data_IF_652564472825
#
_entry.id   IF_652564472825
#
_cell.length_a   1.000
_cell.length_b   1.000
_cell.length_c   1.000
_cell.angle_alpha   90.00
_cell.angle_beta   90.00
_cell.angle_gamma   90.00
#
_symmetry.space_group_name_H-M   'P 1'
#
loop_
_entity.id
_entity.type
_entity.pdbx_description
1 polymer ?
#
# COMPACT_ATOMS: atom_id res chain seq x y z
N UNK A 1 33.31 -38.39 -9.22
CA UNK A 1 32.45 -40.00 -9.42
C UNK A 1 31.86 -40.10 -8.07
N UNK A 2 31.12 -41.10 -8.01
CA UNK A 2 29.78 -40.54 -7.80
C UNK A 2 29.11 -40.62 -6.29
N UNK A 3 27.33 -40.38 -5.76
CA UNK A 3 26.49 -39.67 -6.28
C UNK A 3 25.52 -39.05 -5.55
N UNK A 4 24.80 -38.12 -5.79
CA UNK A 4 24.02 -37.81 -6.85
C UNK A 4 22.45 -38.43 -5.81
N UNK A 5 21.85 -37.87 -5.66
CA UNK A 5 20.20 -38.29 -5.50
C UNK A 5 19.40 -36.63 -5.68
N UNK A 6 19.36 -35.77 -6.75
CA UNK A 6 18.17 -35.11 -7.18
C UNK A 6 16.44 -35.30 -7.25
N UNK A 7 15.71 -35.50 -6.50
CA UNK A 7 14.33 -35.53 -6.86
C UNK A 7 13.70 -34.37 -8.00
N UNK A 8 13.73 -34.79 -8.68
CA UNK A 8 13.03 -34.24 -10.66
C UNK A 8 11.81 -34.80 -10.18
N UNK A 9 10.60 -34.76 -9.62
CA UNK A 9 9.39 -34.75 -9.95
C UNK A 9 9.09 -34.43 -11.71
N UNK A 10 8.63 -35.57 -12.38
CA UNK A 10 8.71 -35.53 -14.33
C UNK A 10 7.13 -35.67 -14.28
N UNK A 11 6.36 -34.40 -14.88
CA UNK A 11 5.23 -34.36 -14.96
C UNK A 11 4.72 -35.47 -16.60
N UNK A 12 3.45 -36.72 -15.71
CA UNK A 12 4.06 -37.53 -17.04
C UNK A 12 1.85 -37.42 -16.61
N UNK A 13 1.65 -36.92 -17.54
CA UNK A 13 -0.22 -36.76 -18.03
C UNK A 13 -0.49 -37.86 -19.07
N UNK A 14 -0.98 -38.96 -18.69
CA UNK A 14 -1.89 -39.50 -19.50
C UNK A 14 -2.87 -39.64 -19.44
N UNK A 15 -4.11 -39.76 -20.50
CA UNK A 15 -5.69 -39.43 -20.04
C UNK A 15 -6.47 -40.93 -20.13
N UNK A 16 -7.22 -41.08 -18.80
CA UNK A 16 -8.90 -41.35 -19.02
C UNK A 16 -8.99 -41.94 -17.91
N UNK A 17 -10.47 -42.34 -17.36
CA UNK A 17 -11.42 -42.47 -16.78
C UNK A 17 -11.90 -41.71 -15.15
N UNK A 18 -12.90 -40.81 -15.81
CA UNK A 18 -13.56 -40.50 -14.91
C UNK A 18 -14.14 -41.09 -13.11
N UNK A 19 -13.44 -40.25 -12.28
CA UNK A 19 -14.21 -40.60 -10.90
C UNK A 19 -13.89 -39.21 -9.83
N UNK A 20 -14.99 -39.14 -9.65
CA UNK A 20 -15.64 -37.69 -8.55
C UNK A 20 -14.73 -37.56 -7.36
N UNK A 21 -13.82 -36.59 -7.66
CA UNK A 21 -12.92 -35.58 -6.21
C UNK A 21 -13.68 -35.05 -5.58
N UNK A 22 -14.04 -35.53 -4.27
CA UNK A 22 -14.32 -34.64 -3.25
C UNK A 22 -13.37 -33.36 -3.05
N UNK A 23 -12.68 -32.28 -3.02
CA UNK A 23 -12.32 -31.94 -2.83
C UNK A 23 -12.58 -30.87 -1.24
N UNK A 24 -12.40 -31.31 0.02
CA UNK A 24 -11.96 -30.20 1.15
C UNK A 24 -11.57 -29.22 1.05
N UNK A 25 -11.63 -27.90 0.75
CA UNK A 25 -11.31 -26.72 0.69
C UNK A 25 -10.79 -26.11 2.45
N UNK A 26 -9.96 -26.57 3.10
CA UNK A 26 -9.47 -25.59 3.85
C UNK A 26 -8.71 -24.55 3.95
N UNK A 27 -8.96 -23.67 3.87
CA UNK A 27 -8.01 -22.39 3.78
C UNK A 27 -8.93 -20.72 4.69
N UNK A 28 -8.56 -21.15 5.97
CA UNK A 28 -8.40 -19.74 6.37
C UNK A 28 -7.51 -18.78 5.80
N UNK A 29 -7.97 -18.03 5.06
CA UNK A 29 -7.34 -16.72 4.47
C UNK A 29 -7.87 -15.64 5.26
N UNK A 30 -6.82 -14.96 6.07
CA UNK A 30 -6.79 -14.11 7.23
C UNK A 30 -6.60 -12.47 5.96
N UNK A 31 -8.37 -12.16 5.52
CA UNK A 31 -8.41 -10.65 4.89
C UNK A 31 -7.79 -9.78 5.50
N UNK A 32 -6.84 -9.39 5.63
CA UNK A 32 -6.22 -8.44 5.99
C UNK A 32 -4.92 -7.14 5.74
N UNK A 33 -5.37 -6.95 4.05
CA UNK A 33 -4.46 -6.25 3.27
C UNK A 33 -5.50 -5.29 2.28
N UNK A 34 -6.19 -4.63 2.63
CA UNK A 34 -6.49 -3.58 1.45
C UNK A 34 -6.82 -2.19 2.21
N UNK A 35 -5.77 -1.26 2.31
CA UNK A 35 -5.53 0.03 2.60
C UNK A 35 -5.48 0.92 1.08
N UNK A 36 -6.49 1.70 0.79
CA UNK A 36 -6.85 2.36 -0.60
C UNK A 36 -6.27 3.57 0.42
N UNK A 37 -4.92 4.32 -0.06
CA UNK A 37 -4.70 5.35 0.05
C UNK A 37 -5.30 6.45 -0.34
N UNK A 38 -6.01 7.30 0.66
CA UNK A 38 -6.94 8.76 0.22
C UNK A 38 -6.12 10.05 0.78
N UNK A 39 -5.40 10.62 -0.12
CA UNK A 39 -5.15 11.84 0.04
C UNK A 39 -5.96 12.80 -0.12
N UNK A 40 -6.21 14.46 0.75
CA UNK A 40 -6.66 15.51 0.93
C UNK A 40 -7.33 16.13 -0.58
N UNK A 41 -8.01 16.48 -0.86
CA UNK A 41 -8.40 17.90 -1.20
C UNK A 41 -9.73 18.36 -1.21
N UNK A 42 -10.07 19.57 -1.17
CA UNK A 42 -11.07 20.62 -0.16
C UNK A 42 -12.22 21.39 -1.14
N UNK A 43 -13.31 20.86 -1.08
CA UNK A 43 -14.57 21.54 -0.80
C UNK A 43 -15.62 21.80 0.32
N UNK A 44 -15.46 22.49 1.25
CA UNK A 44 -16.56 23.94 1.48
C UNK A 44 -17.75 24.00 1.47
N UNK A 45 -18.34 24.38 1.99
CA UNK A 45 -19.79 24.37 2.40
C UNK A 45 -20.59 25.52 1.25
N UNK A 46 -21.42 24.18 0.26
CA UNK A 46 -22.03 24.83 -0.79
C UNK A 46 -23.03 24.15 -1.54
N UNK A 47 -23.30 22.66 -1.02
CA UNK A 47 -23.93 21.60 -1.47
C UNK A 47 -25.60 21.27 -1.66
N UNK A 48 -26.06 22.14 -0.74
CA UNK A 48 -27.57 22.75 -0.76
C UNK A 48 -27.82 23.36 -1.76
N UNK A 49 -26.91 24.46 -2.42
CA UNK A 49 -27.63 25.23 -2.67
C UNK A 49 -27.72 24.58 -4.54
N UNK A 50 -26.52 23.38 -4.86
CA UNK A 50 -26.87 23.41 -6.14
C UNK A 50 -27.35 22.08 -6.33
N UNK A 51 -27.96 21.66 -5.82
CA UNK A 51 -28.97 20.07 -6.02
C UNK A 51 -30.05 20.17 -6.85
N UNK A 52 -30.66 21.86 -6.28
CA UNK A 52 -31.75 22.49 -6.97
C UNK A 52 -31.77 22.64 -8.31
N UNK A 53 -30.24 23.65 -8.71
CA UNK A 53 -30.06 23.85 -9.88
C UNK A 53 -29.89 22.89 -11.08
N UNK A 54 -29.17 21.37 -10.38
CA UNK A 54 -29.26 20.87 -10.86
C UNK A 54 -30.10 19.80 -11.54
N UNK A 55 -31.03 19.50 -10.46
CA UNK A 55 -32.49 19.40 -10.54
C UNK A 55 -33.62 20.07 -11.64
N UNK A 56 -33.36 21.37 -11.88
CA UNK A 56 -33.84 22.45 -12.58
C UNK A 56 -33.01 22.03 -14.35
N UNK A 57 -31.53 22.18 -14.16
CA UNK A 57 -31.22 21.88 -15.32
C UNK A 57 -31.33 20.48 -16.52
N UNK A 58 -31.95 19.92 -15.78
CA UNK A 58 -32.41 18.15 -15.91
C UNK A 58 -33.67 18.41 -17.00
N UNK A 59 -34.39 19.41 -16.56
CA UNK A 59 -35.54 19.55 -17.13
C UNK A 59 -37.30 18.63 -16.02
N UNK A 60 -36.69 18.79 -15.12
CA UNK A 60 -37.78 18.02 -14.29
C UNK A 60 -38.80 19.11 -13.10
N UNK A 61 -39.27 19.87 -14.15
CA UNK A 61 -40.27 20.77 -13.66
C UNK A 61 -41.53 20.23 -14.24
N UNK A 62 -41.85 19.05 -13.42
CA UNK A 62 -43.11 18.20 -13.67
C UNK A 62 -43.16 16.97 -13.16
N UNK A 63 -42.21 16.15 -12.41
CA UNK A 63 -42.52 14.73 -11.99
C UNK A 63 -42.93 15.56 -10.43
N UNK A 64 -44.08 14.38 -10.79
CA UNK A 64 -45.23 14.01 -9.30
C UNK A 64 -44.57 13.34 -7.73
N UNK A 65 -44.96 13.95 -6.91
CA UNK A 65 -44.63 13.96 -5.75
C UNK A 65 -44.16 12.27 -5.29
N UNK A 66 -45.02 11.78 -6.25
CA UNK A 66 -44.53 10.05 -5.93
C UNK A 66 -43.07 9.81 -6.66
N UNK A 67 -43.10 9.87 -8.26
CA UNK A 67 -41.56 10.11 -8.86
C UNK A 67 -40.11 10.76 -7.63
N UNK A 68 -40.69 12.28 -7.45
CA UNK A 68 -39.75 12.49 -6.82
C UNK A 68 -39.73 11.55 -4.81
N UNK A 69 -40.50 11.34 -4.38
CA UNK A 69 -40.43 10.17 -3.40
C UNK A 69 -39.65 9.08 -4.16
N UNK A 70 -39.90 8.63 -4.86
CA UNK A 70 -38.99 7.23 -5.41
C UNK A 70 -37.75 7.40 -5.66
N UNK A 71 -37.33 8.57 -6.50
CA UNK A 71 -36.29 9.04 -6.69
C UNK A 71 -35.35 9.10 -5.56
N UNK A 72 -35.66 9.48 -4.03
CA UNK A 72 -35.34 9.98 -2.90
C UNK A 72 -35.13 8.45 -1.92
N UNK A 73 -36.09 7.74 -2.42
CA UNK A 73 -36.21 6.00 -1.77
C UNK A 73 -35.22 5.28 -2.27
N UNK A 74 -34.79 5.19 -3.99
CA UNK A 74 -33.99 4.62 -4.49
C UNK A 74 -32.40 5.29 -4.10
N UNK A 75 -32.36 6.21 -4.20
CA UNK A 75 -31.17 7.08 -3.21
C UNK A 75 -30.63 6.70 -1.69
N UNK A 76 -32.06 6.71 -0.92
CA UNK A 76 -31.61 6.15 0.12
C UNK A 76 -31.26 4.68 0.07
N UNK A 77 -32.06 3.48 -0.71
CA UNK A 77 -31.49 2.41 -0.58
C UNK A 77 -30.42 2.05 -1.13
N UNK A 78 -29.66 2.99 -1.79
CA UNK A 78 -28.38 2.83 -2.71
C UNK A 78 -27.57 3.39 -1.64
N UNK A 79 -27.91 3.58 -0.47
CA UNK A 79 -26.75 4.54 1.03
C UNK A 79 -27.25 3.11 1.89
N UNK A 80 -28.62 2.46 1.87
CA UNK A 80 -28.47 1.28 2.24
C UNK A 80 -27.78 -0.02 2.08
N UNK A 81 -27.03 -0.03 1.09
CA UNK A 81 -26.10 -0.84 0.44
C UNK A 81 -24.97 -1.03 0.37
N UNK A 82 -24.07 -0.17 1.40
CA UNK A 82 -22.99 0.05 1.93
C UNK A 82 -22.45 -1.43 2.75
N UNK A 83 -21.86 -2.39 2.17
CA UNK A 83 -21.33 -3.58 2.84
C UNK A 83 -22.24 -4.37 3.10
N UNK A 84 -23.53 -5.11 3.15
CA UNK A 84 -23.97 -6.64 3.44
C UNK A 84 -22.90 -6.82 4.37
N UNK A 85 -21.94 -7.66 4.22
CA UNK A 85 -20.98 -8.26 4.62
C UNK A 85 -20.41 -7.68 6.04
N UNK A 86 -20.27 -6.43 6.59
CA UNK A 86 -20.27 -5.61 8.19
C UNK A 86 -21.28 -5.35 9.12
N UNK A 87 -22.50 -5.89 8.31
CA UNK A 87 -23.96 -5.58 9.37
C UNK A 87 -23.75 -7.04 9.59
N UNK A 88 -24.22 -8.03 8.97
CA UNK A 88 -23.92 -9.42 9.49
C UNK A 88 -22.98 -9.63 9.93
N UNK A 89 -21.48 -9.33 9.95
CA UNK A 89 -20.56 -9.40 11.05
C UNK A 89 -21.07 -8.76 12.72
N UNK A 90 -21.45 -7.80 12.67
CA UNK A 90 -21.80 -7.20 13.69
C UNK A 90 -23.32 -7.62 14.44
N UNK A 91 -24.21 -8.11 13.66
CA UNK A 91 -25.02 -8.44 14.52
C UNK A 91 -24.93 -10.26 14.80
N UNK A 92 -24.35 -10.45 14.39
CA UNK A 92 -23.56 -11.76 14.85
C UNK A 92 -22.58 -11.66 16.34
N UNK A 93 -21.81 -10.45 16.40
CA UNK A 93 -21.04 -10.67 17.63
C UNK A 93 -22.07 -9.83 17.94
N UNK A 94 -22.93 -9.23 18.17
CA UNK A 94 -23.96 -8.48 19.35
C UNK A 94 -24.89 -9.51 19.92
N UNK A 95 -25.32 -10.52 18.75
CA UNK A 95 -25.62 -12.05 19.15
C UNK A 95 -24.90 -12.84 20.23
N UNK A 96 -23.94 -12.78 19.81
CA UNK A 96 -22.88 -13.66 21.02
C UNK A 96 -22.36 -12.79 21.95
N UNK A 97 -22.36 -11.70 22.08
CA UNK A 97 -22.29 -11.01 23.23
C UNK A 97 -23.57 -10.52 24.08
N UNK A 98 -24.75 -10.63 23.58
CA UNK A 98 -26.04 -10.73 24.03
C UNK A 98 -25.86 -12.40 24.91
N UNK A 99 -25.09 -13.52 24.11
CA UNK A 99 -25.23 -14.76 25.30
C UNK A 99 -23.79 -14.76 26.32
N UNK A 100 -22.92 -13.56 26.11
CA UNK A 100 -21.64 -13.86 26.71
C UNK A 100 -21.52 -12.79 26.90
N UNK A 101 -21.97 -11.86 27.64
CA UNK A 101 -22.01 -10.39 27.88
C UNK A 101 -20.26 -9.84 28.74
N UNK A 102 -19.56 -10.62 29.19
CA UNK A 102 -18.09 -10.81 29.53
C UNK A 102 -16.93 -11.37 28.97
N UNK A 103 -17.40 -11.82 28.14
CA UNK A 103 -16.21 -12.35 26.96
C UNK A 103 -15.26 -11.05 26.06
N UNK A 104 -14.76 -10.56 26.91
CA UNK A 104 -13.44 -9.33 26.64
C UNK A 104 -12.65 -9.94 25.03
N UNK A 105 -13.17 -10.90 24.12
CA UNK A 105 -12.21 -11.04 22.79
C UNK A 105 -13.53 -10.80 21.82
N UNK A 106 -15.05 -10.86 22.01
CA UNK A 106 -15.80 -10.11 21.41
C UNK A 106 -15.80 -8.74 21.03
N UNK A 107 -15.38 -8.41 22.68
CA UNK A 107 -15.58 -6.59 22.50
C UNK A 107 -14.91 -6.08 21.55
N UNK A 108 -13.68 -6.84 21.99
CA UNK A 108 -12.21 -6.83 20.71
C UNK A 108 -12.40 -6.95 19.81
N UNK A 109 -13.16 -8.08 19.04
CA UNK A 109 -13.37 -8.15 17.54
C UNK A 109 -14.46 -7.16 16.54
N UNK A 110 -15.32 -6.90 17.30
CA UNK A 110 -16.37 -5.70 17.17
C UNK A 110 -16.06 -4.71 17.10
N UNK A 111 -14.79 -3.95 18.52
CA UNK A 111 -14.24 -2.92 18.45
C UNK A 111 -13.13 -2.57 16.91
N UNK A 112 -12.58 -3.38 16.41
CA UNK A 112 -11.79 -3.80 15.45
C UNK A 112 -12.52 -3.74 14.15
N UNK A 113 -13.61 -4.24 14.38
CA UNK A 113 -14.43 -3.95 12.84
C UNK A 113 -15.12 -3.03 12.92
N UNK A 114 -15.54 -2.03 14.10
CA UNK A 114 -15.94 -0.54 13.72
C UNK A 114 -14.50 0.45 13.46
N UNK A 115 -13.70 0.03 13.60
CA UNK A 115 -12.44 1.05 13.55
C UNK A 115 -12.05 0.05 12.27
N UNK A 116 -12.38 -0.89 11.21
CA UNK A 116 -11.67 -0.98 9.60
C UNK A 116 -12.45 -0.10 9.36
N UNK A 117 -13.72 -0.12 9.72
CA UNK A 117 -15.07 1.75 8.88
C UNK A 117 -14.96 2.77 9.43
N UNK A 118 -14.17 3.39 10.55
CA UNK A 118 -13.80 4.23 10.67
C UNK A 118 -14.94 4.96 11.64
N UNK A 119 -15.33 4.09 12.38
CA UNK A 119 -16.53 4.66 13.31
C UNK A 119 -15.62 4.24 14.94
N UNK A 120 -14.49 5.13 14.66
CA UNK A 120 -13.47 5.42 16.05
C UNK A 120 -14.02 5.84 17.72
N UNK A 121 -15.18 5.89 17.69
CA UNK A 121 -16.05 6.07 18.93
C UNK A 121 -16.98 4.70 19.39
N UNK A 122 -17.57 4.10 18.53
CA UNK A 122 -17.86 2.93 19.07
C UNK A 122 -16.78 2.00 18.66
N UNK A 123 -15.55 1.72 18.05
CA UNK A 123 -14.69 1.30 18.85
C UNK A 123 -13.85 0.90 19.75
N UNK A 124 -13.38 2.46 20.43
CA UNK A 124 -13.06 3.14 21.36
C UNK A 124 -14.03 2.12 22.55
N UNK A 125 -15.15 2.29 22.50
CA UNK A 125 -16.73 1.61 23.34
C UNK A 125 -16.17 0.64 23.83
N UNK A 126 -16.00 -0.15 22.88
CA UNK A 126 -16.00 -1.56 22.63
C UNK A 126 -14.25 -1.84 23.05
N UNK A 127 -13.55 -1.39 22.47
CA UNK A 127 -12.39 -1.37 23.53
C UNK A 127 -12.21 -1.18 24.88
N UNK A 128 -12.48 -0.07 25.77
CA UNK A 128 -12.34 0.13 27.04
C UNK A 128 -13.06 -0.93 27.88
N UNK A 129 -14.61 -1.66 26.90
CA UNK A 129 -15.19 -2.99 27.80
C UNK A 129 -14.83 -4.20 27.61
N UNK A 130 -13.93 -4.51 26.70
CA UNK A 130 -12.65 -5.28 26.61
C UNK A 130 -11.69 -5.09 27.73
N UNK A 131 -10.93 -4.03 27.95
CA UNK A 131 -9.51 -3.71 28.65
C UNK A 131 -10.50 -3.65 30.34
N UNK A 132 -11.89 -3.46 30.37
CA UNK A 132 -12.12 -3.72 31.85
C UNK A 132 -12.31 -5.44 32.20
N UNK A 133 -12.85 -6.24 31.29
CA UNK A 133 -12.89 -7.44 31.38
C UNK A 133 -10.81 -8.31 31.61
N UNK A 134 -10.75 -7.69 30.40
CA UNK A 134 -9.31 -8.58 30.28
C UNK A 134 -8.31 -7.14 30.08
N UNK A 135 -7.32 -6.72 31.00
CA UNK A 135 -6.94 -5.67 30.89
C UNK A 135 -5.32 -6.31 30.49
N UNK A 136 -4.71 -7.50 30.66
CA UNK A 136 -3.39 -8.35 30.26
C UNK A 136 -3.50 -8.89 28.23
N UNK A 137 -4.51 -8.55 27.33
CA UNK A 137 -4.60 -9.15 26.40
C UNK A 137 -4.06 -8.05 25.36
N UNK A 138 -2.93 -8.53 24.74
CA UNK A 138 -1.74 -8.32 24.01
C UNK A 138 -2.56 -7.44 22.73
N UNK A 139 -3.28 -8.24 22.20
CA UNK A 139 -4.07 -7.51 20.86
C UNK A 139 -4.98 -6.75 21.10
N UNK A 140 -5.55 -6.08 22.74
CA UNK A 140 -6.19 -5.20 22.74
C UNK A 140 -5.58 -4.25 22.95
N UNK A 141 -4.12 -4.11 23.78
CA UNK A 141 -3.52 -3.02 23.85
C UNK A 141 -2.59 -2.75 22.82
N UNK A 142 -2.56 -4.03 21.45
CA UNK A 142 -2.41 -3.56 20.29
C UNK A 142 -3.18 -2.64 19.44
N UNK A 143 -4.23 -2.91 19.24
CA UNK A 143 -5.50 -2.35 18.94
C UNK A 143 -6.22 -0.98 19.50
N UNK A 144 -5.79 -1.00 20.61
CA UNK A 144 -6.16 0.51 21.29
C UNK A 144 -4.63 1.21 20.64
N UNK A 145 -3.47 1.18 20.60
CA UNK A 145 -2.24 1.65 20.05
C UNK A 145 -2.58 1.30 18.56
N UNK A 146 -3.24 1.06 17.73
CA UNK A 146 -3.05 1.34 16.32
C UNK A 146 -4.45 2.44 15.97
N UNK A 147 -5.45 2.39 16.60
CA UNK A 147 -6.65 3.41 16.72
C UNK A 147 -5.78 4.67 17.17
N UNK A 148 -5.22 5.11 17.94
CA UNK A 148 -4.78 5.99 18.58
C UNK A 148 -3.52 6.84 17.33
N UNK A 149 -3.12 5.90 16.79
CA UNK A 149 -2.00 6.47 15.75
C UNK A 149 -3.34 6.62 14.51
N UNK A 150 -4.41 6.07 14.51
CA UNK A 150 -5.20 6.29 13.21
C UNK A 150 -5.55 8.03 13.45
N UNK A 151 -6.13 7.92 14.83
CA UNK A 151 -6.49 9.29 15.39
C UNK A 151 -5.35 10.79 15.25
N UNK A 152 -4.10 10.45 15.49
CA UNK A 152 -3.26 10.93 15.17
C UNK A 152 -2.18 11.19 16.53
N UNK A 153 -3.34 10.31 17.63
CA UNK A 153 -3.20 10.63 19.15
C UNK A 153 -1.78 10.02 19.64
N UNK A 154 -0.53 10.50 19.03
CA UNK A 154 0.58 9.92 18.56
C UNK A 154 1.63 9.26 20.18
N UNK A 155 1.39 10.40 21.02
CA UNK A 155 2.24 9.95 22.28
C UNK A 155 0.79 8.94 23.47
N UNK A 156 -0.42 8.95 23.23
CA UNK A 156 -1.13 7.40 23.77
C UNK A 156 -0.93 6.40 22.87
N UNK A 157 -0.93 6.66 21.57
CA UNK A 157 -0.56 4.92 20.82
C UNK A 157 1.30 4.63 21.20
N UNK A 158 2.07 5.83 21.51
CA UNK A 158 2.99 5.03 22.42
C UNK A 158 2.88 4.37 23.71
N UNK A 159 2.20 4.85 24.27
CA UNK A 159 2.16 4.26 25.46
C UNK A 159 1.34 2.59 25.23
N UNK A 160 0.18 2.59 24.81
CA UNK A 160 -0.62 1.60 24.51
C UNK A 160 0.18 0.41 24.17
N UNK A 161 1.18 0.69 22.66
CA UNK A 161 2.40 0.08 22.15
C UNK A 161 3.43 -0.40 23.31
N UNK A 162 3.36 0.28 23.60
CA UNK A 162 4.64 -0.23 24.98
C UNK A 162 4.66 -1.18 25.75
N UNK A 163 3.10 -0.91 26.23
CA UNK A 163 2.26 -1.88 27.23
C UNK A 163 1.85 -3.50 26.19
N UNK A 164 1.90 -3.18 25.05
CA UNK A 164 1.70 -4.46 23.95
C UNK A 164 2.78 -4.56 23.75
N UNK A 165 3.84 -4.53 23.67
CA UNK A 165 5.31 -5.05 23.83
C UNK A 165 5.72 -5.34 24.86
N UNK A 166 5.19 -5.18 25.87
CA UNK A 166 5.35 -5.46 27.99
C UNK A 166 5.01 -7.12 27.40
N UNK A 167 3.53 -7.37 27.10
CA UNK A 167 3.27 -8.33 27.43
C UNK A 167 3.17 -9.18 25.86
N UNK A 168 3.69 -8.98 24.62
CA UNK A 168 4.30 -9.80 23.61
C UNK A 168 5.54 -8.93 23.02
N UNK A 169 6.92 -9.14 23.53
CA UNK A 169 8.06 -8.67 22.86
C UNK A 169 8.17 -9.25 21.75
N UNK A 170 7.92 -10.27 21.00
CA UNK A 170 8.08 -10.92 19.68
C UNK A 170 7.03 -10.59 18.68
N UNK A 171 5.87 -9.45 19.27
CA UNK A 171 4.61 -9.40 17.95
C UNK A 171 5.50 -8.27 17.29
N UNK A 172 5.93 -8.53 15.70
CA UNK A 172 6.01 -7.88 15.13
C UNK A 172 5.50 -6.22 14.18
N UNK A 173 4.22 -6.85 14.30
CA UNK A 173 3.01 -5.83 14.47
C UNK A 173 2.95 -4.62 15.79
N UNK A 174 3.05 -5.47 17.01
CA UNK A 174 3.33 -4.21 17.67
C UNK A 174 4.50 -3.03 17.30
N UNK A 175 6.19 -3.77 17.77
CA UNK A 175 7.26 -2.99 17.05
C UNK A 175 7.18 -2.00 15.77
N UNK A 176 6.21 -2.79 14.91
CA UNK A 176 6.17 -1.74 13.91
C UNK A 176 5.56 -0.21 14.04
N UNK A 177 4.27 -0.37 14.63
CA UNK A 177 3.42 0.13 15.20
C UNK A 177 4.09 1.68 16.16
N UNK A 178 4.98 0.92 16.78
CA UNK A 178 5.24 1.79 17.89
C UNK A 178 6.64 2.19 16.94
N UNK A 179 7.60 1.87 15.93
CA UNK A 179 8.43 2.44 15.02
C UNK A 179 7.89 4.07 14.36
N UNK A 180 6.07 3.63 14.13
CA UNK A 180 5.72 4.50 13.45
C UNK A 180 5.17 5.44 14.60
N UNK A 181 5.14 5.27 15.68
CA UNK A 181 4.74 6.25 16.07
C UNK A 181 5.85 7.03 16.77
N UNK A 182 7.10 6.63 17.27
CA UNK A 182 8.44 7.20 17.89
C UNK A 182 8.71 7.90 16.64
N UNK A 183 8.86 7.27 15.28
CA UNK A 183 8.90 8.62 14.28
C UNK A 183 8.20 9.07 13.89
N UNK A 184 6.91 9.59 14.40
CA UNK A 184 6.42 10.69 14.22
C UNK A 184 5.97 11.32 15.82
N UNK A 185 6.85 11.00 16.09
CA UNK A 185 7.14 11.97 17.97
C UNK A 185 8.80 12.33 17.41
N UNK A 186 9.60 12.03 15.99
CA UNK A 186 11.27 12.29 16.10
C UNK A 186 12.01 11.41 17.04
N UNK A 187 11.56 10.72 17.34
CA UNK A 187 12.20 9.46 18.38
C UNK A 187 13.42 8.76 16.79
N UNK A 188 14.28 8.73 16.12
CA UNK A 188 14.46 8.12 14.89
C UNK A 188 14.79 7.18 15.22
N UNK A 189 16.01 6.98 16.57
CA UNK A 189 16.97 5.98 16.97
C UNK A 189 15.97 4.62 17.35
N UNK A 190 15.24 5.06 17.83
CA UNK A 190 13.84 4.02 18.67
C UNK A 190 12.87 3.64 17.60
N UNK A 191 13.04 4.53 17.07
CA UNK A 191 11.89 3.82 15.46
C UNK A 191 13.20 3.07 14.81
N UNK A 192 14.06 3.41 14.39
CA UNK A 192 15.22 2.45 13.69
C UNK A 192 15.13 1.07 14.41
N UNK A 193 15.31 0.70 15.61
CA UNK A 193 15.80 -0.21 16.42
C UNK A 193 14.64 -0.75 16.27
N UNK A 194 13.24 -0.62 16.56
CA UNK A 194 12.07 -1.51 16.27
C UNK A 194 11.46 -1.72 15.02
N UNK A 195 12.30 -1.27 14.00
CA UNK A 195 11.67 -1.70 12.97
C UNK A 195 13.07 -2.64 12.84
N UNK A 196 14.13 -2.28 12.84
CA UNK A 196 15.04 -4.06 12.74
C UNK A 196 14.88 -4.83 13.46
N UNK A 197 14.28 -5.20 14.55
CA UNK A 197 13.81 -6.11 15.90
C UNK A 197 12.57 -6.72 14.53
N UNK A 198 11.28 -5.89 14.41
CA UNK A 198 10.31 -6.45 13.25
C UNK A 198 10.92 -7.24 12.33
N UNK A 199 12.04 -6.60 11.29
CA UNK A 199 12.90 -7.70 10.40
C UNK A 199 13.60 -8.77 10.98
N UNK A 200 13.30 -8.48 12.04
CA UNK A 200 14.48 -10.22 12.28
C UNK A 200 13.49 -11.29 12.78
N UNK A 201 12.56 -10.69 13.03
CA UNK A 201 10.94 -11.50 13.11
C UNK A 201 9.89 -12.11 12.14
N UNK A 202 9.67 -11.11 11.15
CA UNK A 202 9.46 -11.50 10.17
C UNK A 202 9.70 -12.30 8.78
N UNK A 203 9.09 -13.11 8.57
CA UNK A 203 9.60 -14.42 7.44
C UNK A 203 9.48 -13.68 5.97
N UNK A 204 8.76 -12.38 5.88
CA UNK A 204 8.84 -11.51 4.46
C UNK A 204 8.31 -10.75 5.35
N UNK A 205 8.92 -9.26 5.32
CA UNK A 205 8.39 -7.64 5.35
C UNK A 205 8.25 -7.51 3.78
N UNK A 206 6.83 -6.55 4.29
CA UNK A 206 6.66 -6.03 2.59
C UNK A 206 7.32 -4.69 2.25
N UNK A 207 7.54 -4.33 0.92
CA UNK A 207 8.07 -3.38 0.28
C UNK A 207 8.24 -1.90 1.23
N UNK A 208 6.58 -2.39 1.48
CA UNK A 208 6.27 -0.50 1.94
C UNK A 208 7.67 -0.03 3.61
N UNK A 209 7.64 -1.45 4.34
CA UNK A 209 8.06 -0.83 5.79
C UNK A 209 9.93 -0.83 5.41
N UNK A 210 10.44 -1.76 4.60
CA UNK A 210 11.72 -0.78 4.09
C UNK A 210 12.08 0.10 3.29
N UNK A 211 10.49 0.75 2.78
CA UNK A 211 10.64 2.37 2.50
C UNK A 211 10.44 3.28 3.53
N UNK A 212 9.43 3.28 4.53
CA UNK A 212 9.35 3.90 5.29
C UNK A 212 10.22 3.75 6.83
N UNK A 213 11.05 2.61 6.67
CA UNK A 213 12.34 2.77 7.19
C UNK A 213 13.50 3.35 6.82
N UNK A 214 13.57 3.28 5.54
CA UNK A 214 14.31 4.17 4.16
C UNK A 214 14.52 5.58 4.76
N UNK A 215 13.15 6.38 4.35
CA UNK A 215 12.73 7.47 5.09
C UNK A 215 13.01 8.08 5.81
N UNK A 216 13.20 7.44 7.61
CA UNK A 216 13.92 8.22 8.66
C UNK A 216 15.32 8.49 8.71
N UNK A 217 16.24 7.81 7.63
CA UNK A 217 17.75 8.43 7.51
C UNK A 217 17.44 9.91 7.03
N UNK A 218 18.43 10.56 7.93
CA UNK A 218 18.74 11.76 7.21
C UNK A 218 19.86 12.04 5.88
N UNK A 219 21.12 10.48 5.82
CA UNK A 219 21.42 10.39 5.11
C UNK A 219 20.97 9.50 3.91
N UNK A 220 21.00 10.20 2.64
CA UNK A 220 20.95 9.33 1.48
C UNK A 220 21.41 8.12 1.44
N UNK A 221 22.81 7.72 1.73
CA UNK A 221 23.71 7.39 1.75
C UNK A 221 23.40 6.10 2.66
N UNK A 222 22.80 5.99 3.95
CA UNK A 222 22.17 5.31 4.85
C UNK A 222 20.93 5.13 4.55
N UNK A 223 20.17 5.78 4.01
CA UNK A 223 18.81 5.02 3.47
C UNK A 223 19.02 4.29 2.41
N UNK A 224 20.46 4.46 1.25
CA UNK A 224 20.49 3.09 0.68
C UNK A 224 20.92 1.97 0.93
N UNK A 225 21.75 2.05 2.23
CA UNK A 225 22.36 0.90 2.66
C UNK A 225 20.85 0.36 3.49
N UNK A 226 20.27 1.24 3.82
CA UNK A 226 19.07 0.60 4.70
C UNK A 226 18.41 -0.55 3.99
N UNK A 227 18.46 -0.11 2.36
CA UNK A 227 17.09 -1.04 1.38
C UNK A 227 18.26 -2.34 0.63
N UNK A 228 19.69 -2.39 1.78
CA UNK A 228 20.76 -3.55 1.01
C UNK A 228 19.77 -5.02 1.36
N UNK A 229 18.93 -5.01 2.38
CA UNK A 229 18.32 -6.41 2.81
C UNK A 229 17.20 -6.61 2.12
N UNK A 230 16.56 -5.59 1.67
CA UNK A 230 15.47 -5.69 0.77
C UNK A 230 15.41 -6.27 -0.54
N UNK A 231 16.18 -5.97 -0.82
CA UNK A 231 16.90 -6.11 -2.40
C UNK A 231 17.57 -8.26 -2.43
N UNK A 232 18.20 -8.35 -0.84
CA UNK A 232 18.31 -9.61 -0.71
C UNK A 232 16.93 -10.90 -0.84
N UNK A 233 16.21 -10.27 0.23
CA UNK A 233 15.09 -10.53 0.13
C UNK A 233 13.91 -11.23 -0.36
N UNK A 234 13.71 -9.92 -0.90
CA UNK A 234 12.70 -9.59 -2.32
C UNK A 234 12.79 -9.39 -3.35
N UNK A 235 14.04 -9.50 -4.03
CA UNK A 235 14.22 -9.33 -5.11
C UNK A 235 14.59 -7.85 -6.01
N UNK A 236 14.02 -7.67 -6.84
CA UNK A 236 14.00 -6.87 -7.87
C UNK A 236 12.52 -5.87 -7.85
N UNK A 237 12.21 -5.42 -6.41
CA UNK A 237 10.62 -5.03 -6.63
C UNK A 237 11.04 -3.14 -6.91
N UNK A 238 9.62 -3.21 -8.12
CA UNK A 238 9.76 -1.92 -8.42
C UNK A 238 9.60 -0.72 -7.84
N UNK A 239 9.03 -0.61 -6.62
CA UNK A 239 9.13 0.54 -5.43
C UNK A 239 10.06 0.83 -5.22
N UNK A 240 11.00 -0.35 -4.66
CA UNK A 240 12.54 -0.51 -4.08
C UNK A 240 13.76 0.12 -4.67
N UNK A 241 13.51 -0.76 -6.25
CA UNK A 241 14.41 0.05 -6.87
C UNK A 241 13.95 1.94 -7.47
N UNK A 242 13.23 1.79 -7.40
CA UNK A 242 12.57 3.52 -7.68
C UNK A 242 13.44 4.25 -6.33
N UNK A 243 13.24 3.74 -5.05
CA UNK A 243 13.43 4.40 -4.13
C UNK A 243 15.25 4.04 -4.29
N UNK A 244 15.50 3.53 -4.38
CA UNK A 244 17.28 3.53 -4.49
C UNK A 244 17.36 4.15 -5.80
N UNK A 245 17.53 4.15 -6.88
CA UNK A 245 17.34 5.03 -8.16
C UNK A 245 17.67 6.74 -7.81
N UNK A 246 16.28 6.95 -6.94
CA UNK A 246 16.73 8.45 -6.56
C UNK A 246 17.50 8.74 -5.76
N UNK A 247 17.78 8.04 -4.82
CA UNK A 247 18.83 8.06 -3.54
C UNK A 247 20.55 7.94 -4.34
N UNK A 248 20.31 7.35 -5.33
CA UNK A 248 21.86 6.96 -6.10
C UNK A 248 22.33 8.11 -6.73
N UNK A 249 21.12 9.21 -7.39
CA UNK A 249 20.94 9.75 -8.50
C UNK A 249 21.60 10.99 -7.41
N UNK A 250 20.53 11.52 -6.06
CA UNK A 250 21.18 12.18 -5.22
C UNK A 250 22.95 11.86 -4.08
N UNK A 251 23.23 10.71 -4.48
CA UNK A 251 24.45 10.70 -3.99
C UNK A 251 25.21 11.12 -5.02
N UNK A 252 25.04 11.71 -6.23
CA UNK A 252 25.49 11.11 -7.90
C UNK A 252 26.52 10.02 -8.23
N UNK A 253 26.13 9.07 -7.23
CA UNK A 253 26.78 7.90 -8.10
C UNK A 253 25.58 7.09 -8.99
N UNK A 254 26.17 8.17 -10.49
CA UNK A 254 25.67 8.19 -11.62
C UNK A 254 26.12 6.60 -12.36
N UNK A 255 27.08 5.71 -12.32
CA UNK A 255 27.17 4.68 -12.65
C UNK A 255 26.25 3.55 -12.13
N UNK A 256 26.16 3.71 -10.60
CA UNK A 256 25.24 2.94 -10.04
C UNK A 256 23.90 2.90 -10.27
N UNK A 257 23.13 4.14 -10.25
CA UNK A 257 22.07 4.31 -10.49
C UNK A 257 21.39 4.19 -12.41
N UNK A 258 22.77 3.93 -13.31
CA UNK A 258 22.75 3.70 -14.92
C UNK A 258 22.59 2.46 -14.57
N UNK A 259 23.34 0.94 -13.79
CA UNK A 259 23.47 -0.04 -13.76
C UNK A 259 21.66 -0.32 -13.55
N UNK A 260 20.97 0.45 -12.53
CA UNK A 260 19.19 0.50 -11.94
C UNK A 260 18.58 0.87 -13.15
N UNK A 261 18.75 1.40 -13.85
CA UNK A 261 18.13 1.98 -14.90
C UNK A 261 18.06 1.05 -16.37
N UNK A 262 19.29 0.66 -16.47
CA UNK A 262 19.28 -0.90 -17.38
C UNK A 262 18.90 -1.83 -17.24
N UNK A 263 18.90 -2.23 -15.44
CA UNK A 263 17.65 -3.30 -14.83
C UNK A 263 16.17 -2.94 -15.53
N UNK A 264 15.77 -1.83 -14.77
CA UNK A 264 14.55 -1.36 -14.72
C UNK A 264 13.64 -1.68 -16.50
N UNK A 265 15.24 -0.81 -17.39
CA UNK A 265 14.74 -0.59 -19.22
C UNK A 265 14.14 -2.36 -19.44
N UNK A 266 15.21 -3.35 -18.92
CA UNK A 266 15.00 -4.71 -19.23
C UNK A 266 13.87 -5.67 -18.92
N UNK A 267 13.34 -5.31 -17.82
CA UNK A 267 12.14 -5.65 -17.12
C UNK A 267 11.23 -5.26 -17.18
N UNK A 268 11.10 -3.72 -18.22
CA UNK A 268 9.74 -3.19 -18.68
C UNK A 268 9.28 -3.56 -20.01
N UNK A 269 7.82 -3.67 -20.40
CA UNK A 269 7.01 -3.96 -21.54
C UNK A 269 7.61 -2.72 -22.71
N UNK A 270 7.43 -1.24 -22.09
CA UNK A 270 7.69 -0.05 -21.87
C UNK A 270 8.77 0.84 -21.75
N UNK A 271 9.56 1.26 -22.93
CA UNK A 271 11.36 1.16 -22.60
C UNK A 271 11.77 2.60 -22.80
N UNK A 272 11.12 3.16 -23.53
CA UNK A 272 11.18 4.51 -24.29
C UNK A 272 11.18 5.85 -22.90
N UNK A 273 10.31 5.71 -21.50
CA UNK A 273 10.47 6.57 -20.25
C UNK A 273 11.78 6.20 -19.52
N UNK A 274 11.98 4.65 -19.72
CA UNK A 274 13.54 4.49 -18.87
C UNK A 274 14.61 5.09 -19.74
N UNK A 275 14.69 4.79 -21.33
CA UNK A 275 15.45 5.26 -22.16
C UNK A 275 16.06 6.93 -21.74
N UNK A 276 15.02 7.57 -21.75
CA UNK A 276 15.20 8.92 -21.49
C UNK A 276 15.34 9.33 -20.49
N UNK A 277 15.29 8.24 -18.93
CA UNK A 277 15.41 8.78 -17.54
C UNK A 277 17.20 8.15 -17.81
N UNK A 278 17.48 7.63 -18.67
CA UNK A 278 18.87 7.00 -18.50
C UNK A 278 19.92 8.09 -19.26
N UNK A 279 19.20 8.96 -20.35
CA UNK A 279 19.80 9.86 -20.80
C UNK A 279 19.66 11.08 -19.83
N UNK A 280 18.78 11.60 -18.91
CA UNK A 280 18.80 12.88 -18.09
C UNK A 280 20.13 12.67 -17.36
N UNK A 281 20.15 10.79 -16.38
CA UNK A 281 21.52 10.46 -15.67
C UNK A 281 22.92 10.50 -16.16
N UNK A 282 22.81 10.61 -17.71
CA UNK A 282 24.05 10.81 -18.13
C UNK A 282 24.37 12.40 -17.96
N UNK A 283 23.18 12.98 -18.61
CA UNK A 283 23.48 14.80 -18.55
C UNK A 283 23.64 14.91 -17.38
N UNK A 284 23.34 14.62 -15.98
CA UNK A 284 23.71 14.77 -14.82
C UNK A 284 24.88 14.64 -14.27
N UNK A 285 25.73 13.40 -15.01
CA UNK A 285 26.98 13.00 -14.76
C UNK A 285 27.99 13.66 -15.94
N UNK A 286 27.85 14.34 -16.76
CA UNK A 286 28.61 15.34 -17.85
C UNK A 286 28.85 14.36 -19.24
N UNK A 287 28.22 12.91 -19.09
CA UNK A 287 28.63 12.17 -20.27
C UNK A 287 27.95 12.49 -21.31
N UNK A 288 27.57 13.57 -22.01
CA UNK A 288 26.92 13.99 -23.27
C UNK A 288 26.59 13.30 -24.48
N UNK A 289 27.70 12.63 -24.67
CA UNK A 289 27.52 11.89 -26.29
C UNK A 289 26.15 10.59 -25.44
N UNK A 290 27.28 9.97 -24.87
CA UNK A 290 26.21 8.84 -24.14
C UNK A 290 24.78 9.32 -23.82
N UNK A 291 24.72 10.13 -23.29
CA UNK A 291 23.26 11.38 -23.20
C UNK A 291 22.37 11.38 -24.63
N UNK A 292 23.25 11.46 -25.36
CA UNK A 292 22.03 11.60 -26.91
C UNK A 292 22.12 10.42 -27.40
N UNK A 293 23.15 9.34 -27.35
CA UNK A 293 22.67 8.17 -27.87
C UNK A 293 21.38 7.45 -27.23
N UNK A 294 21.20 7.55 -25.51
CA UNK A 294 20.24 7.31 -24.72
C UNK A 294 19.23 7.84 -25.49
N UNK A 295 18.96 8.76 -25.61
CA UNK A 295 17.63 10.41 -26.43
C UNK A 295 17.33 8.99 -27.94
N UNK A 296 18.58 9.19 -28.32
CA UNK A 296 18.03 8.60 -29.85
C UNK A 296 17.11 6.94 -29.45
N UNK A 297 18.05 6.25 -28.61
CA UNK A 297 17.25 4.86 -28.50
C UNK A 297 16.21 5.01 -27.77
N UNK A 298 15.50 6.27 -27.30
CA UNK A 298 14.42 6.19 -26.54
C UNK A 298 13.54 6.57 -27.91
N UNK A 299 13.97 7.31 -29.19
CA UNK A 299 12.92 7.63 -30.04
C UNK A 299 12.53 6.49 -31.04
N UNK A 300 13.89 5.60 -30.77
CA UNK A 300 13.45 4.37 -31.65
C UNK A 300 12.91 3.20 -30.55
N UNK A 301 12.64 3.19 -29.61
CA UNK A 301 11.92 2.93 -28.87
C UNK A 301 10.25 3.25 -29.08
N UNK A 302 9.83 4.63 -28.81
CA UNK A 302 9.08 5.19 -29.12
C UNK A 302 8.22 4.43 -30.91
N UNK A 303 9.07 4.44 -31.88
CA UNK A 303 8.89 3.92 -33.28
C UNK A 303 8.65 2.50 -33.04
N UNK A 304 8.40 2.03 -32.30
CA UNK A 304 8.36 0.50 -32.74
C UNK A 304 7.16 0.38 -31.37
N UNK A 305 6.61 1.19 -30.98
CA UNK A 305 5.47 1.16 -30.25
C UNK A 305 3.96 0.82 -31.28
N UNK A 306 2.77 0.11 -30.77
CA UNK A 306 1.81 0.16 -31.94
C UNK A 306 1.45 1.59 -32.18
N UNK A 307 0.73 1.39 -33.65
CA UNK A 307 0.20 3.14 -34.03
C UNK A 307 -0.47 3.97 -33.11
N UNK A 308 -1.51 3.42 -32.29
CA UNK A 308 -2.49 3.74 -31.90
C UNK A 308 -1.67 4.61 -30.34
N UNK A 309 -0.51 4.13 -30.06
CA UNK A 309 0.49 4.62 -28.90
C UNK A 309 1.23 5.31 -29.16
N UNK A 310 1.55 5.60 -30.61
CA UNK A 310 2.78 6.31 -31.17
C UNK A 310 1.96 7.45 -31.83
N UNK A 311 0.46 7.54 -31.85
CA UNK A 311 -0.08 8.90 -31.98
C UNK A 311 -0.84 9.38 -30.99
N UNK A 312 -0.43 8.59 -29.78
CA UNK A 312 -1.13 9.42 -28.29
C UNK A 312 -0.63 10.82 -28.43
N UNK A 313 -1.29 12.00 -27.87
CA UNK A 313 -0.69 12.98 -27.37
C UNK A 313 0.58 13.17 -26.00
N UNK A 314 0.47 11.94 -25.57
CA UNK A 314 1.48 11.84 -24.39
C UNK A 314 3.30 11.41 -25.18
N UNK A 315 2.91 10.59 -25.91
CA UNK A 315 3.96 9.86 -26.70
C UNK A 315 4.63 10.82 -27.86
N UNK A 316 3.93 11.81 -28.90
CA UNK A 316 4.30 12.94 -29.70
C UNK A 316 4.62 14.18 -28.63
N UNK A 317 4.44 14.33 -27.81
CA UNK A 317 5.09 15.06 -26.53
C UNK A 317 6.27 14.72 -26.36
N UNK A 318 6.50 13.71 -25.56
CA UNK A 318 7.70 12.67 -25.37
C UNK A 318 8.71 12.57 -26.60
N UNK A 319 8.46 12.29 -28.00
CA UNK A 319 9.24 12.66 -29.07
C UNK A 319 9.46 13.81 -29.15
N UNK A 320 8.53 14.47 -28.99
CA UNK A 320 9.21 15.83 -29.76
C UNK A 320 10.58 16.19 -28.37
N UNK A 321 10.27 16.16 -26.91
CA UNK A 321 11.13 16.65 -26.09
C UNK A 321 12.35 15.46 -26.74
N UNK A 322 12.36 14.70 -26.63
CA UNK A 322 13.97 13.87 -27.44
C UNK A 322 14.32 14.30 -28.35
N UNK A 323 13.55 14.74 -29.45
CA UNK A 323 14.29 15.36 -30.07
C UNK A 323 15.23 16.85 -30.31
N UNK A 324 14.41 17.83 -29.42
CA UNK A 324 15.08 18.72 -28.51
C UNK A 324 16.60 18.16 -28.05
N UNK A 325 16.42 17.53 -26.65
CA UNK A 325 17.00 17.28 -26.00
C UNK A 325 18.81 16.14 -26.60
N UNK A 326 18.13 15.67 -27.73
CA UNK A 326 19.09 14.91 -28.82
C UNK A 326 20.33 16.05 -29.32
N UNK A 327 19.41 16.99 -29.95
CA UNK A 327 19.94 17.74 -30.60
C UNK A 327 20.56 19.24 -29.88
N UNK A 328 19.96 19.51 -28.26
CA UNK A 328 20.90 20.62 -27.38
C UNK A 328 21.52 20.20 -26.94
N UNK A 329 21.48 18.46 -26.26
CA UNK A 329 22.57 18.14 -25.90
C UNK A 329 24.13 18.63 -25.71
N UNK A 330 25.48 18.79 -25.68
CA UNK A 330 26.26 19.33 -26.07
C UNK A 330 27.36 18.44 -26.55
#
# INVERSE_FOLDING_TARGET
MPGNTALRARNTCSPTATSRCSVSITERRSLASLRLSASPHPWDSGAQHDCLRLLRSLGISGMSRRTTLFVLALLSATTACAHPEIQDALDRLTSALAATPNEASLYLERGELYAQHEDWPSAEANYLRAAELAPRLPRLALARGSLALARGQVSAARRFLDHAIALAPSDPTALILRARALARLGLTPDALADYTQAFGLLAAPSPELYLERAALFASPADALRSLADAFVRLGPVMSLQLRALDLEITLSRFDDALTRVDLLTSASERRELWLKRRGDILVSAGRHAEARAAYVAAQTAIAALPAWLVASPDTVRLSTELTRLATTTP
#
